data_IF_454677967964
#
_entry.id   IF_454677967964
#
_cell.length_a   1.000
_cell.length_b   1.000
_cell.length_c   1.000
_cell.angle_alpha   90.00
_cell.angle_beta   90.00
_cell.angle_gamma   90.00
#
_symmetry.space_group_name_H-M   'P 1'
#
loop_
_entity.id
_entity.type
_entity.pdbx_description
1 polymer ?
#
# COMPACT_ATOMS: atom_id res chain seq x y z
N UNK A 1 25.54 3.77 -30.11
CA UNK A 1 24.85 5.04 -28.81
C UNK A 1 24.20 6.14 -29.62
N UNK A 2 25.00 6.93 -30.34
CA UNK A 2 24.43 8.18 -30.93
C UNK A 2 22.80 8.50 -31.66
N UNK A 3 22.60 6.87 -32.50
CA UNK A 3 21.43 6.91 -33.15
C UNK A 3 20.42 6.73 -32.10
N UNK A 4 20.54 5.82 -30.91
CA UNK A 4 19.37 5.87 -29.88
C UNK A 4 19.37 7.16 -29.14
N UNK A 5 20.18 8.13 -28.88
CA UNK A 5 20.10 9.27 -28.35
C UNK A 5 19.24 10.17 -28.96
N UNK A 6 19.43 10.37 -30.56
CA UNK A 6 18.84 10.97 -31.70
C UNK A 6 17.43 10.97 -32.06
N UNK A 7 17.05 10.07 -32.05
CA UNK A 7 15.68 8.98 -31.57
C UNK A 7 14.70 9.48 -30.89
N UNK A 8 15.45 9.56 -29.61
CA UNK A 8 14.91 10.03 -28.37
C UNK A 8 14.41 11.57 -27.83
N UNK A 9 15.84 11.82 -28.75
CA UNK A 9 15.65 13.40 -28.70
C UNK A 9 13.91 14.23 -29.22
N UNK A 10 13.99 13.50 -30.47
CA UNK A 10 13.25 13.90 -31.35
C UNK A 10 11.54 13.41 -30.77
N UNK A 11 11.78 12.13 -30.10
CA UNK A 11 10.45 12.05 -29.65
C UNK A 11 9.77 12.48 -28.45
N UNK A 12 10.80 13.09 -27.77
CA UNK A 12 10.71 14.29 -26.51
C UNK A 12 10.32 15.20 -26.99
N UNK A 13 10.78 16.07 -28.14
CA UNK A 13 10.50 17.27 -29.01
C UNK A 13 9.35 17.47 -28.89
N UNK A 14 8.63 16.04 -30.15
CA UNK A 14 7.36 15.97 -30.53
C UNK A 14 6.38 15.81 -29.60
N UNK A 15 6.55 14.89 -28.31
CA UNK A 15 5.44 14.86 -27.23
C UNK A 15 5.56 16.55 -26.64
N UNK A 16 6.63 16.97 -26.30
CA UNK A 16 6.46 18.67 -25.35
C UNK A 16 6.14 19.48 -26.35
N UNK A 17 5.86 19.45 -27.55
CA UNK A 17 5.70 20.62 -28.85
C UNK A 17 3.66 20.48 -28.93
N UNK A 18 3.58 19.44 -28.27
CA UNK A 18 1.65 18.91 -27.82
C UNK A 18 1.30 19.49 -27.18
N UNK A 19 0.02 20.86 -27.22
CA UNK A 19 -0.60 21.24 -25.95
C UNK A 19 -1.38 20.38 -25.15
N UNK A 20 -1.91 18.99 -26.47
CA UNK A 20 -2.59 18.19 -25.28
C UNK A 20 -1.74 17.49 -24.37
N UNK A 21 -0.18 17.14 -24.66
CA UNK A 21 0.41 16.21 -24.15
C UNK A 21 0.92 17.48 -22.62
N UNK A 22 0.84 18.69 -22.74
CA UNK A 22 0.71 19.57 -21.35
C UNK A 22 -0.13 19.60 -20.53
N UNK A 23 -1.36 19.53 -21.08
CA UNK A 23 -2.51 19.36 -20.38
C UNK A 23 -2.81 18.01 -19.44
N UNK A 24 -1.84 17.01 -20.55
CA UNK A 24 -2.22 15.87 -19.84
C UNK A 24 -1.58 15.78 -18.62
N UNK A 25 -0.13 16.57 -18.73
CA UNK A 25 0.87 16.64 -17.84
C UNK A 25 -0.22 17.18 -16.60
N UNK A 26 -0.48 18.11 -16.92
CA UNK A 26 -0.88 19.49 -15.46
C UNK A 26 -2.02 18.64 -15.30
N UNK A 27 -2.90 18.08 -15.70
CA UNK A 27 -3.91 17.42 -15.43
C UNK A 27 -3.31 16.10 -14.27
N UNK A 28 -2.48 15.42 -14.65
CA UNK A 28 -1.83 14.62 -13.68
C UNK A 28 -1.41 15.02 -12.67
N UNK A 29 -0.33 15.96 -12.32
CA UNK A 29 0.44 16.67 -11.66
C UNK A 29 -0.64 17.67 -11.40
N UNK A 30 -1.81 18.08 -11.35
CA UNK A 30 -2.31 18.47 -10.66
C UNK A 30 -3.05 17.43 -9.87
N UNK A 31 -3.46 16.66 -9.75
CA UNK A 31 -4.33 15.20 -9.33
C UNK A 31 -3.07 14.82 -8.16
N UNK A 32 -1.70 14.60 -8.59
CA UNK A 32 -1.19 14.16 -7.43
C UNK A 32 -0.61 15.23 -6.50
N UNK A 33 -0.58 16.43 -6.88
CA UNK A 33 -1.05 17.81 -5.74
C UNK A 33 -1.83 17.46 -5.17
N UNK A 34 -2.97 17.82 -5.43
CA UNK A 34 -4.24 17.84 -4.78
C UNK A 34 -4.38 16.28 -4.12
N UNK A 35 -3.73 15.48 -4.28
CA UNK A 35 -3.95 14.13 -3.89
C UNK A 35 -2.58 14.43 -2.45
N UNK A 36 -1.89 15.12 -2.88
CA UNK A 36 -0.78 14.96 -1.64
C UNK A 36 -1.07 16.29 -0.46
N UNK A 37 -1.91 17.27 -0.86
CA UNK A 37 -2.19 18.50 -0.05
C UNK A 37 -3.72 18.23 0.90
N UNK A 38 -4.23 16.93 0.60
CA UNK A 38 -5.79 16.91 0.55
C UNK A 38 -5.64 15.53 1.17
N UNK A 39 -4.51 14.36 1.57
CA UNK A 39 -4.31 13.81 2.44
C UNK A 39 -3.66 13.79 3.64
N UNK A 40 -3.80 13.73 4.79
CA UNK A 40 -3.15 13.62 6.08
C UNK A 40 -1.91 13.31 5.97
N UNK A 41 -0.85 13.54 6.39
CA UNK A 41 0.80 13.05 6.65
C UNK A 41 0.17 11.61 7.22
N UNK A 42 1.55 10.55 6.40
CA UNK A 42 1.44 9.13 6.80
C UNK A 42 1.54 8.95 8.49
N UNK A 43 1.93 9.83 9.12
CA UNK A 43 2.95 9.92 10.17
C UNK A 43 1.69 10.38 11.47
N UNK A 44 -0.11 10.34 10.92
CA UNK A 44 -1.35 10.75 12.21
C UNK A 44 -1.94 9.63 12.22
N UNK A 45 -1.50 8.37 11.33
CA UNK A 45 -2.28 7.34 11.44
C UNK A 45 -1.98 5.59 12.51
N UNK A 46 -1.29 6.54 13.56
CA UNK A 46 -0.93 5.36 15.09
C UNK A 46 -2.24 4.36 15.44
N UNK A 47 -3.27 5.43 15.44
CA UNK A 47 -4.63 4.86 16.42
C UNK A 47 -5.67 5.10 16.19
N UNK A 48 -6.46 4.01 14.90
CA UNK A 48 -7.82 3.94 14.78
C UNK A 48 -8.35 3.30 15.71
N UNK A 49 -9.26 4.15 16.17
CA UNK A 49 -10.60 3.41 17.69
C UNK A 49 -11.01 1.03 16.60
N UNK A 50 -10.49 0.86 18.07
CA UNK A 50 -11.55 -0.46 17.50
C UNK A 50 -12.85 -1.02 17.20
N UNK A 51 -13.16 -1.46 16.46
CA UNK A 51 -14.72 -1.54 16.17
C UNK A 51 -15.56 -1.98 16.71
N UNK A 52 -15.17 -3.02 17.67
CA UNK A 52 -15.81 -3.64 18.74
C UNK A 52 -15.40 -3.40 20.18
N UNK A 53 -14.32 -2.22 20.65
CA UNK A 53 -13.60 -1.77 21.72
C UNK A 53 -12.79 -2.78 22.16
N UNK A 54 -12.29 -3.75 20.88
CA UNK A 54 -11.22 -4.62 21.19
C UNK A 54 -11.54 -6.35 22.26
N UNK A 55 -13.21 -6.72 21.96
CA UNK A 55 -13.56 -7.20 22.74
C UNK A 55 -13.59 -8.66 21.89
N UNK A 56 -13.16 -8.91 20.15
CA UNK A 56 -12.95 -9.76 19.49
C UNK A 56 -11.26 -10.11 19.65
N UNK A 57 -10.54 -9.78 20.67
CA UNK A 57 -9.22 -10.00 20.85
C UNK A 57 -8.84 -10.52 22.24
N UNK A 58 -8.69 -11.87 21.88
CA UNK A 58 -8.42 -12.78 22.95
C UNK A 58 -7.31 -12.19 23.92
N UNK A 59 -7.20 -12.62 25.78
CA UNK A 59 -5.55 -12.63 26.04
C UNK A 59 -4.93 -12.72 25.64
N UNK A 60 -3.81 -12.32 25.52
CA UNK A 60 -2.15 -12.99 25.11
C UNK A 60 -2.08 -13.41 23.40
N UNK A 61 -3.38 -12.78 22.65
CA UNK A 61 -3.22 -12.46 21.62
C UNK A 61 -2.36 -11.64 20.83
N UNK A 62 -1.70 -11.09 19.91
CA UNK A 62 -0.33 -10.55 19.35
C UNK A 62 -0.60 -10.16 18.15
N UNK A 63 -0.48 -9.09 17.52
CA UNK A 63 -0.24 -9.51 15.87
C UNK A 63 0.93 -9.21 15.58
N UNK A 64 1.85 -9.24 16.28
CA UNK A 64 3.69 -9.14 16.39
C UNK A 64 4.30 -10.02 15.05
N UNK A 65 3.73 -11.15 15.24
CA UNK A 65 4.63 -12.27 14.07
C UNK A 65 3.89 -11.90 12.77
N UNK A 66 2.35 -11.44 12.82
CA UNK A 66 1.89 -11.49 11.34
C UNK A 66 2.27 -10.01 10.79
N UNK A 67 2.94 -8.99 11.43
CA UNK A 67 3.14 -7.96 11.17
C UNK A 67 4.23 -8.08 10.95
N UNK A 68 5.34 -8.63 11.68
CA UNK A 68 6.69 -8.74 11.05
C UNK A 68 6.90 -9.97 9.68
N UNK A 69 6.13 -10.89 9.86
CA UNK A 69 5.68 -11.27 8.33
C UNK A 69 5.80 -10.50 6.90
N UNK A 70 4.55 -9.27 7.45
CA UNK A 70 4.33 -8.72 6.03
C UNK A 70 5.43 -7.61 6.13
N UNK A 71 6.16 -7.52 7.20
CA UNK A 71 7.56 -6.44 7.14
C UNK A 71 8.59 -6.86 6.11
N UNK A 72 8.99 -8.36 6.53
CA UNK A 72 10.13 -8.93 5.72
C UNK A 72 10.07 -9.55 4.49
N UNK A 73 7.97 -9.81 4.02
CA UNK A 73 7.69 -9.58 2.66
C UNK A 73 8.06 -8.45 1.72
N UNK A 74 7.82 -7.09 2.37
CA UNK A 74 7.72 -5.83 1.92
C UNK A 74 9.15 -5.74 1.62
N UNK A 75 10.12 -6.07 2.62
CA UNK A 75 11.66 -5.60 2.55
C UNK A 75 12.34 -6.57 1.45
N UNK A 76 11.55 -7.70 1.39
CA UNK A 76 12.32 -8.29 0.42
C UNK A 76 12.65 -8.01 -1.06
N UNK A 77 13.98 -8.25 -1.65
CA UNK A 77 13.88 -7.66 -2.48
C UNK A 77 13.50 -9.20 -3.77
N UNK A 78 13.14 -10.31 -3.46
CA UNK A 78 12.47 -11.41 -4.49
C UNK A 78 11.28 -11.80 -3.38
N UNK A 79 10.18 -11.67 -4.15
CA UNK A 79 8.85 -11.85 -3.78
C UNK A 79 8.61 -13.06 -4.10
N UNK A 80 8.03 -13.73 -2.63
CA UNK A 80 7.73 -15.19 -3.45
C UNK A 80 5.98 -14.55 -3.12
N UNK A 81 5.06 -15.06 -4.16
CA UNK A 81 3.85 -14.87 -4.44
C UNK A 81 2.74 -15.52 -3.29
N UNK A 82 3.12 -16.71 -3.66
CA UNK A 82 2.71 -17.44 -2.19
C UNK A 82 2.57 -17.05 -0.94
N UNK A 83 3.99 -16.79 -0.79
CA UNK A 83 4.07 -15.78 1.35
C UNK A 83 3.16 -14.75 1.40
N UNK A 84 2.77 -13.90 0.25
CA UNK A 84 1.88 -13.27 0.80
C UNK A 84 0.29 -13.09 0.19
N UNK A 85 0.17 -14.25 -0.17
CA UNK A 85 -1.45 -15.21 -0.72
C UNK A 85 -1.90 -15.27 0.57
N UNK A 86 -0.94 -16.47 1.44
CA UNK A 86 -0.69 -16.77 2.81
C UNK A 86 -0.87 -16.01 3.87
N UNK A 87 -0.60 -15.20 3.99
CA UNK A 87 -0.26 -13.38 4.83
C UNK A 87 -1.46 -12.64 4.68
N UNK A 88 -2.26 -12.73 3.29
CA UNK A 88 -3.84 -12.27 3.17
C UNK A 88 -4.84 -12.99 3.64
N UNK A 89 -4.24 -14.38 3.35
CA UNK A 89 -6.00 -15.20 4.02
C UNK A 89 -5.47 -15.54 5.78
N UNK A 90 -4.11 -15.32 6.06
CA UNK A 90 -4.51 -15.35 7.39
C UNK A 90 -5.09 -13.77 8.10
N UNK A 91 -4.63 -12.94 7.84
CA UNK A 91 -5.38 -11.50 7.85
C UNK A 91 -6.40 -11.77 7.47
N UNK A 92 -7.46 -11.94 6.68
CA UNK A 92 -8.85 -12.47 6.42
C UNK A 92 -9.43 -13.06 7.50
N UNK A 93 -8.65 -14.29 8.16
CA UNK A 93 -9.50 -15.04 8.70
C UNK A 93 -9.33 -13.98 10.35
N UNK A 94 -8.48 -13.09 10.56
CA UNK A 94 -9.05 -12.16 11.83
C UNK A 94 -10.38 -11.73 12.13
N UNK A 95 -10.83 -11.73 13.30
CA UNK A 95 -12.08 -10.54 14.06
C UNK A 95 -11.44 -9.32 13.18
N UNK A 96 -12.65 -8.33 13.50
CA UNK A 96 -12.13 -7.38 12.83
C UNK A 96 -11.51 -6.44 14.22
N UNK A 97 -11.59 -6.63 15.45
CA UNK A 97 -10.60 -5.93 16.36
C UNK A 97 -9.35 -6.56 16.25
N UNK A 98 -9.27 -7.57 16.05
CA UNK A 98 -7.30 -8.01 15.83
C UNK A 98 -7.02 -7.56 14.30
N UNK A 99 -7.65 -7.54 13.21
CA UNK A 99 -7.55 -6.59 11.99
C UNK A 99 -7.28 -5.28 11.98
N UNK A 100 -8.00 -4.76 12.86
CA UNK A 100 -7.44 -3.43 13.00
C UNK A 100 -6.18 -3.29 13.92
N UNK A 101 -6.15 -3.98 14.94
CA UNK A 101 -4.62 -4.07 16.08
C UNK A 101 -3.44 -4.12 15.08
N UNK A 102 -4.18 -5.29 14.04
CA UNK A 102 -2.56 -5.80 13.05
C UNK A 102 -2.12 -4.21 12.06
N UNK A 103 -3.43 -3.54 11.55
CA UNK A 103 -2.87 -2.78 11.08
C UNK A 103 -2.50 -1.49 11.57
N UNK A 104 -2.74 -1.24 12.46
CA UNK A 104 -2.07 -0.05 14.12
C UNK A 104 -1.26 -0.41 14.33
N UNK A 105 -0.99 -1.94 14.77
CA UNK A 105 0.87 -2.19 15.17
C UNK A 105 1.28 -2.18 14.26
N UNK A 106 1.20 -2.89 12.69
CA UNK A 106 2.36 -2.82 11.74
C UNK A 106 2.57 -1.10 11.22
N UNK A 107 1.56 -0.15 11.67
CA UNK A 107 1.80 1.38 11.03
C UNK A 107 2.64 1.91 11.84
N UNK A 108 2.61 1.32 13.21
CA UNK A 108 2.99 2.17 14.66
C UNK A 108 4.86 1.44 14.50
N UNK A 109 4.99 0.31 14.30
CA UNK A 109 6.09 -0.02 14.10
C UNK A 109 6.80 0.07 12.78
N UNK A 110 6.63 -0.56 11.70
CA UNK A 110 7.04 -0.85 10.65
C UNK A 110 7.21 0.21 9.23
N UNK A 111 6.24 1.38 10.04
CA UNK A 111 5.96 2.40 8.87
C UNK A 111 6.74 3.70 8.22
N UNK A 112 7.46 3.96 9.46
CA UNK A 112 8.74 4.37 9.22
C UNK A 112 9.85 3.66 8.25
N UNK A 113 10.03 2.39 9.20
CA UNK A 113 11.58 1.84 8.52
C UNK A 113 10.81 1.63 7.02
N UNK A 114 10.01 1.00 6.82
CA UNK A 114 9.58 1.20 5.26
C UNK A 114 9.26 2.77 4.60
N UNK A 115 9.40 3.49 4.78
CA UNK A 115 9.88 4.89 4.15
C UNK A 115 8.43 5.87 4.31
N UNK A 116 7.48 5.47 5.46
CA UNK A 116 7.20 6.49 5.65
C UNK A 116 5.10 5.76 4.89
N UNK A 117 5.55 4.30 4.65
CA UNK A 117 4.40 3.25 4.18
C UNK A 117 3.66 3.11 5.07
N UNK A 118 1.70 3.15 5.28
CA UNK A 118 1.56 2.12 5.92
C UNK A 118 0.82 0.68 5.16
N UNK A 119 0.72 -0.29 5.68
CA UNK A 119 0.44 -1.24 5.46
C UNK A 119 -0.63 -1.67 4.27
N UNK A 120 -1.51 -0.26 4.06
CA UNK A 120 -2.61 0.08 3.15
C UNK A 120 -2.21 0.12 2.34
N UNK A 121 -0.79 1.63 1.70
CA UNK A 121 -0.17 1.69 1.08
C UNK A 121 1.28 0.39 0.57
N UNK A 122 1.70 -0.01 1.43
CA UNK A 122 1.97 -1.43 0.85
C UNK A 122 1.89 -2.62 0.14
N UNK A 123 0.14 -2.85 0.75
CA UNK A 123 -0.63 -3.71 0.43
C UNK A 123 -0.92 -3.06 -1.42
N UNK A 124 -1.16 -2.00 -1.38
CA UNK A 124 -1.97 -1.52 -2.87
C UNK A 124 -0.65 -1.27 -4.01
N UNK A 125 0.78 -1.61 -3.46
CA UNK A 125 2.12 -1.17 -4.09
C UNK A 125 2.43 -1.96 -5.10
N UNK A 126 2.92 -1.57 -6.71
CA UNK A 126 2.43 -2.11 -7.52
C UNK A 126 3.36 -3.35 -7.67
N UNK A 127 4.37 -3.50 -6.47
CA UNK A 127 4.84 -4.75 -6.36
C UNK A 127 3.89 -5.94 -6.37
N UNK A 128 2.44 -5.59 -5.65
CA UNK A 128 1.60 -7.46 -5.61
C UNK A 128 0.93 -7.08 -6.59
N UNK A 129 1.21 -6.75 -7.25
CA UNK A 129 0.25 -6.55 -8.63
C UNK A 129 0.93 -6.80 -9.97
N UNK A 130 2.17 -7.35 -9.74
CA UNK A 130 3.21 -8.12 -10.94
C UNK A 130 2.93 -9.79 -10.69
N UNK A 131 2.71 -10.06 -9.62
CA UNK A 131 2.98 -11.38 -9.45
C UNK A 131 1.96 -12.43 -9.35
N UNK A 132 0.62 -11.38 -9.79
CA UNK A 132 -0.32 -12.28 -10.38
C UNK A 132 -1.14 -13.37 -9.71
N UNK A 133 -0.65 -13.42 -7.95
CA UNK A 133 -1.37 -14.55 -6.93
C UNK A 133 -1.86 -14.05 -6.07
N UNK A 134 -3.34 -14.51 -5.83
CA UNK A 134 -3.86 -14.08 -4.82
C UNK A 134 -4.73 -12.81 -4.80
N UNK A 135 -5.27 -12.52 -6.15
CA UNK A 135 -6.16 -11.35 -6.48
C UNK A 135 -6.99 -11.21 -5.46
N UNK A 136 -8.21 -11.87 -5.41
CA UNK A 136 -9.10 -12.62 -4.66
C UNK A 136 -9.09 -12.11 -3.18
N UNK A 137 -8.09 -12.57 -2.35
CA UNK A 137 -7.46 -13.01 -1.06
C UNK A 137 -7.27 -11.42 -0.87
N UNK A 138 -6.00 -10.27 -1.81
CA UNK A 138 -5.81 -9.24 -1.90
C UNK A 138 -7.08 -7.94 -1.86
N UNK A 139 -7.50 -8.84 -2.76
CA UNK A 139 -9.35 -7.74 -3.31
C UNK A 139 -9.74 -7.73 -1.67
N UNK A 140 -10.39 -9.10 -1.16
CA UNK A 140 -11.27 -9.28 0.53
C UNK A 140 -10.09 -8.28 1.60
N UNK A 141 -8.76 -8.30 1.35
CA UNK A 141 -8.23 -7.44 2.59
C UNK A 141 -8.04 -5.58 1.81
N UNK A 142 -8.39 -5.51 1.29
CA UNK A 142 -8.01 -4.34 0.39
C UNK A 142 -9.61 -3.70 0.93
N UNK A 143 -10.49 -4.50 0.46
CA UNK A 143 -12.21 -4.32 0.74
C UNK A 143 -12.05 -4.10 2.36
N UNK A 144 -11.59 -5.12 2.98
CA UNK A 144 -11.75 -5.12 4.27
C UNK A 144 -11.07 -3.72 5.27
N UNK A 145 -10.08 -3.44 4.70
CA UNK A 145 -9.20 -2.14 5.02
C UNK A 145 -10.08 -0.89 4.76
N UNK A 146 -10.86 -0.53 3.38
CA UNK A 146 -11.51 0.25 3.74
C UNK A 146 -12.82 0.34 3.98
N UNK A 147 -13.68 -1.19 4.61
CA UNK A 147 -14.65 -1.12 5.36
C UNK A 147 -14.23 -0.49 7.23
N UNK A 148 -12.87 -0.83 7.39
CA UNK A 148 -12.58 -0.80 8.11
C UNK A 148 -11.91 0.39 8.66
N UNK A 149 -12.32 1.90 7.64
CA UNK A 149 -11.13 3.25 7.45
C UNK A 149 -9.64 2.62 7.40
N UNK A 150 -9.07 1.51 7.71
CA UNK A 150 -7.02 1.40 7.31
C UNK A 150 -7.51 1.93 6.06
N UNK A 151 -7.59 2.94 5.55
CA UNK A 151 -7.45 3.09 3.93
C UNK A 151 -6.44 4.45 3.78
N UNK A 152 -5.83 4.54 4.77
CA UNK A 152 -4.97 5.69 4.43
C UNK A 152 -3.90 5.40 4.65
#
# INVERSE_FOLDING_TARGET
>A
MKVAWNVLVNVIKKLTSSNIFWYVFFAIAAYYGYKRLTRPPETTFINTPLPNSGSGIPQGWTPDDLASQFHDHFASFWVNASTLQILYTQSNSLTDDQFVTLCNFYNAKYAKLDGNKTLWTRVKSWKSIWFGTGVDEQNKFIKRMVTLKQDY
#
